data_IF_643385396701
#
_entry.id   IF_643385396701
#
_cell.length_a   1.000
_cell.length_b   1.000
_cell.length_c   1.000
_cell.angle_alpha   90.00
_cell.angle_beta   90.00
_cell.angle_gamma   90.00
#
_symmetry.space_group_name_H-M   'P 1'
#
loop_
_entity.id
_entity.type
_entity.pdbx_description
1 polymer ?
#
# COMPACT_ATOMS: atom_id res chain seq x y z
N UNK A 1 -10.56 -4.12 2.38
CA UNK A 1 -10.79 -2.88 2.06
C UNK A 1 -10.62 -1.45 2.97
N UNK A 2 -10.16 -1.02 2.69
CA UNK A 2 -9.77 0.67 3.41
C UNK A 2 -8.40 0.79 3.82
N UNK A 3 -7.51 0.29 3.90
CA UNK A 3 -6.20 -0.05 4.33
C UNK A 3 -5.10 1.41 3.45
N UNK A 4 -5.28 1.49 2.21
CA UNK A 4 -4.89 1.77 1.16
C UNK A 4 -4.53 3.76 1.29
N UNK A 5 -3.97 4.00 0.85
CA UNK A 5 -3.52 5.64 0.87
C UNK A 5 -4.47 6.39 0.32
N UNK A 6 -4.67 6.24 -0.79
CA UNK A 6 -5.97 6.27 -1.29
C UNK A 6 -7.91 6.43 -1.34
N UNK A 7 -7.86 5.06 -0.10
CA UNK A 7 -9.40 4.97 -0.08
C UNK A 7 -9.77 5.21 0.79
N UNK A 8 -10.84 5.93 0.68
CA UNK A 8 -11.71 6.69 1.98
C UNK A 8 -12.88 5.66 2.14
N UNK A 9 -13.21 4.32 1.58
CA UNK A 9 -13.82 3.71 1.95
C UNK A 9 -14.43 2.97 3.31
N UNK A 10 -13.20 2.88 4.02
CA UNK A 10 -13.89 3.13 6.21
C UNK A 10 -14.52 4.28 6.56
N UNK A 11 -13.98 5.38 5.80
CA UNK A 11 -14.24 6.66 6.42
C UNK A 11 -16.22 7.00 5.53
N UNK A 12 -16.13 6.77 4.61
CA UNK A 12 -17.00 6.49 4.04
C UNK A 12 -18.52 5.26 4.47
N UNK A 13 -18.21 4.30 4.83
CA UNK A 13 -18.96 3.28 4.54
C UNK A 13 -19.30 2.60 6.32
N UNK A 14 -17.85 2.76 6.92
CA UNK A 14 -18.01 2.23 8.37
C UNK A 14 -17.37 0.58 7.74
N UNK A 15 -16.80 0.56 6.54
CA UNK A 15 -16.38 -0.81 6.33
C UNK A 15 -14.91 -1.47 6.49
N UNK A 16 -14.59 -2.19 6.22
CA UNK A 16 -12.79 -2.39 6.81
C UNK A 16 -12.14 -2.55 8.25
N UNK A 17 -11.65 -3.27 7.91
CA UNK A 17 -10.48 -3.64 9.17
C UNK A 17 -8.96 -3.13 8.80
N UNK A 18 -7.89 -3.68 10.41
CA UNK A 18 -6.48 -3.12 10.15
C UNK A 18 -6.33 -4.24 9.08
N UNK A 19 -4.90 -4.19 8.32
CA UNK A 19 -4.85 -5.18 6.82
C UNK A 19 -4.39 -6.44 7.55
N UNK A 20 -3.45 -6.12 8.62
CA UNK A 20 -2.51 -7.19 9.81
C UNK A 20 -3.44 -8.67 9.84
N UNK A 21 -4.91 -7.74 10.69
CA UNK A 21 -5.41 -9.23 10.93
C UNK A 21 -6.44 -9.44 9.74
N UNK A 22 -6.79 -8.71 9.38
CA UNK A 22 -7.36 -9.24 8.12
C UNK A 22 -6.86 -10.49 7.13
N UNK A 23 -5.26 -10.25 6.38
CA UNK A 23 -4.67 -11.13 6.22
C UNK A 23 -4.35 -12.10 7.04
N UNK A 24 -4.02 -12.37 8.63
CA UNK A 24 -4.01 -13.44 9.02
C UNK A 24 -5.48 -13.93 9.68
N UNK A 25 -6.19 -13.74 9.59
CA UNK A 25 -7.67 -14.87 9.11
C UNK A 25 -7.25 -15.19 8.05
N UNK A 26 -7.91 -14.27 6.83
CA UNK A 26 -8.31 -15.01 5.68
C UNK A 26 -6.70 -15.96 5.01
N UNK A 27 -5.73 -15.88 5.55
CA UNK A 27 -4.75 -16.31 4.64
C UNK A 27 -4.86 -18.38 5.84
N UNK A 28 -5.08 -18.06 6.94
CA UNK A 28 -5.40 -19.28 7.70
C UNK A 28 -6.48 -19.61 7.11
N UNK A 29 -7.59 -19.39 6.58
CA UNK A 29 -8.82 -19.76 6.19
C UNK A 29 -8.43 -20.57 4.80
N UNK A 30 -7.81 -19.48 3.96
CA UNK A 30 -7.14 -20.38 2.33
C UNK A 30 -6.34 -21.22 2.54
N UNK A 31 -5.81 -21.19 3.25
CA UNK A 31 -4.28 -22.48 3.35
C UNK A 31 -5.18 -23.86 3.77
N UNK A 32 -6.14 -23.80 4.33
CA UNK A 32 -6.93 -24.86 4.53
C UNK A 32 -7.58 -25.68 3.39
N UNK A 33 -7.68 -24.91 2.31
CA UNK A 33 -8.54 -24.59 1.14
C UNK A 33 -7.52 -25.27 -0.15
N UNK A 34 -5.92 -24.68 0.09
CA UNK A 34 -5.01 -24.46 -1.05
C UNK A 34 -4.92 -23.35 -1.55
N UNK A 35 -5.57 -22.53 -0.82
CA UNK A 35 -5.64 -21.10 -1.41
C UNK A 35 -4.05 -20.60 -1.29
N UNK A 36 -4.47 -18.74 -1.71
CA UNK A 36 -3.13 -17.58 -1.43
C UNK A 36 -4.25 -16.30 -1.43
N UNK A 37 -3.43 -15.94 -0.41
CA UNK A 37 -3.73 -14.69 0.04
C UNK A 37 -2.85 -13.46 -0.25
N UNK A 38 -3.70 -12.48 -1.17
CA UNK A 38 -2.75 -11.64 -1.84
C UNK A 38 -2.99 -9.87 -0.66
N UNK A 39 -1.87 -9.58 -0.01
CA UNK A 39 -2.36 -8.54 0.79
C UNK A 39 -2.07 -7.01 0.22
N UNK A 40 -3.49 -6.71 -0.14
CA UNK A 40 -4.14 -5.25 -0.82
C UNK A 40 -3.90 -4.17 -0.20
N UNK A 41 -3.12 -3.40 0.01
CA UNK A 41 -3.19 -1.61 0.22
C UNK A 41 -2.92 -1.68 2.04
N UNK A 42 -2.00 -0.34 2.25
CA UNK A 42 -1.50 -0.33 3.41
C UNK A 42 0.09 -0.16 3.41
N UNK A 43 0.68 -0.69 2.79
CA UNK A 43 2.30 -0.85 2.42
C UNK A 43 2.72 0.69 2.02
N UNK A 44 3.57 0.71 3.21
CA UNK A 44 4.30 2.40 3.16
C UNK A 44 6.07 2.15 3.27
N UNK A 45 6.27 0.98 4.37
CA UNK A 45 7.17 0.50 3.84
C UNK A 45 7.99 -0.75 4.02
N UNK A 46 9.35 -1.63 4.34
CA UNK A 46 9.31 -2.79 3.88
C UNK A 46 8.94 -3.38 4.74
N UNK A 47 8.97 -3.17 6.23
CA UNK A 47 8.13 -3.59 7.61
C UNK A 47 7.06 -4.00 7.05
N UNK A 48 5.92 -3.19 6.48
CA UNK A 48 4.45 -3.63 6.34
C UNK A 48 4.64 -4.76 4.97
N UNK A 49 5.40 -4.58 4.33
CA UNK A 49 5.47 -5.96 3.29
C UNK A 49 5.91 -7.42 4.03
N UNK A 50 7.13 -7.14 4.96
CA UNK A 50 7.51 -7.98 6.10
C UNK A 50 6.25 -8.78 6.91
N UNK A 51 5.62 -7.98 7.31
CA UNK A 51 4.55 -7.86 8.35
C UNK A 51 3.24 -9.12 7.54
N UNK A 52 3.10 -8.51 6.76
CA UNK A 52 1.95 -8.85 5.36
C UNK A 52 2.71 -10.53 5.23
N UNK A 53 3.89 -11.18 4.98
CA UNK A 53 4.11 -12.07 4.77
C UNK A 53 4.38 -12.72 5.85
N UNK A 54 4.64 -12.23 7.45
CA UNK A 54 4.55 -13.08 8.25
C UNK A 54 3.22 -13.27 8.53
N UNK A 55 2.22 -12.56 8.33
CA UNK A 55 0.53 -12.70 8.70
C UNK A 55 0.13 -13.89 7.30
N UNK A 56 0.69 -14.46 6.79
CA UNK A 56 0.41 -15.84 5.93
C UNK A 56 0.26 -14.99 4.51
N UNK A 57 0.34 -13.81 3.87
CA UNK A 57 -0.01 -13.17 2.92
C UNK A 57 1.13 -14.22 1.70
N UNK A 58 0.55 -14.39 0.58
CA UNK A 58 1.50 -15.04 -0.32
C UNK A 58 2.45 -13.97 -1.32
N UNK A 59 1.55 -12.68 -1.20
CA UNK A 59 1.69 -11.35 -2.66
C UNK A 59 0.99 -10.30 -1.50
N UNK A 60 2.20 -8.89 -1.90
CA UNK A 60 1.87 -7.86 -1.56
C UNK A 60 0.91 -7.06 -3.23
N UNK A 61 0.02 -6.61 -2.76
CA UNK A 61 -0.12 -5.49 -3.42
C UNK A 61 0.03 -3.88 -3.33
N UNK A 62 1.21 -3.36 -3.87
CA UNK A 62 1.39 -1.83 -3.76
C UNK A 62 0.84 -0.99 -4.09
N UNK A 63 0.44 0.04 -4.00
CA UNK A 63 -0.38 1.48 -5.27
C UNK A 63 0.67 2.31 -5.01
N UNK A 64 0.22 2.98 -4.07
CA UNK A 64 1.09 4.39 -4.03
C UNK A 64 2.38 4.82 -4.38
N UNK A 65 3.25 3.96 -3.86
CA UNK A 65 4.52 3.52 -3.21
C UNK A 65 5.17 3.44 -4.61
N UNK A 66 4.93 2.65 -5.81
CA UNK A 66 4.71 2.31 -7.05
C UNK A 66 4.25 3.53 -7.64
N UNK A 67 3.44 4.37 -7.70
CA UNK A 67 2.80 5.20 -7.98
C UNK A 67 3.73 6.50 -8.29
N UNK A 68 4.92 6.68 -6.85
CA UNK A 68 6.02 7.81 -7.52
C UNK A 68 6.99 7.15 -8.38
N UNK A 69 7.05 6.61 -9.28
CA UNK A 69 8.36 6.10 -9.95
C UNK A 69 7.94 6.51 -11.26
N UNK A 70 9.29 6.72 -12.07
CA UNK A 70 9.40 6.81 -13.50
C UNK A 70 8.42 6.03 -14.46
N UNK A 71 8.15 4.53 -14.15
CA UNK A 71 7.57 3.88 -14.92
C UNK A 71 6.24 3.85 -14.52
N UNK A 72 5.63 4.64 -13.66
CA UNK A 72 4.14 4.15 -13.41
C UNK A 72 3.80 5.52 -14.66
N UNK A 73 2.52 4.65 -14.94
CA UNK A 73 1.82 5.55 -15.61
C UNK A 73 1.25 6.95 -15.48
N UNK A 74 1.11 8.55 -15.92
CA UNK A 74 1.03 9.39 -16.00
C UNK A 74 1.77 10.08 -16.04
N UNK A 75 2.05 11.62 -16.68
CA UNK A 75 2.90 12.70 -17.00
C UNK A 75 3.86 12.98 -15.68
N UNK A 76 5.06 13.22 -15.57
CA UNK A 76 6.15 13.57 -14.80
C UNK A 76 5.76 15.32 -14.80
N UNK A 77 5.80 15.76 -13.90
CA UNK A 77 5.60 17.01 -13.75
C UNK A 77 6.12 17.48 -12.50
N UNK A 78 6.34 19.10 -12.45
CA UNK A 78 7.49 19.68 -11.24
C UNK A 78 6.57 20.66 -10.26
N UNK A 79 6.62 20.50 -9.42
CA UNK A 79 6.02 21.70 -8.57
C UNK A 79 6.96 22.98 -8.41
N UNK A 80 6.74 23.88 -7.51
CA UNK A 80 7.20 24.89 -7.51
C UNK A 80 8.71 25.08 -6.61
N UNK A 81 9.14 24.13 -6.13
CA UNK A 81 10.42 23.78 -5.84
C UNK A 81 11.43 23.17 -6.77
N UNK A 82 10.83 22.75 -7.91
CA UNK A 82 11.32 21.50 -9.16
C UNK A 82 11.37 20.41 -8.52
N UNK A 83 10.69 19.95 -7.98
CA UNK A 83 10.11 18.57 -7.07
C UNK A 83 9.76 17.56 -7.84
N UNK A 84 9.83 16.33 -8.56
CA UNK A 84 9.24 16.23 -9.80
C UNK A 84 8.35 14.90 -9.33
N UNK A 85 6.86 15.01 -9.26
CA UNK A 85 5.87 14.71 -9.13
C UNK A 85 5.34 13.79 -10.06
N UNK A 86 4.37 12.93 -9.76
CA UNK A 86 3.27 12.25 -10.60
C UNK A 86 1.64 12.38 -9.83
N UNK A 87 0.92 12.89 -10.65
CA UNK A 87 -0.53 12.89 -10.24
C UNK A 87 -1.17 11.09 -10.29
N UNK A 88 -1.71 10.90 -9.11
CA UNK A 88 -2.52 9.74 -8.68
C UNK A 88 -3.80 9.59 -8.05
N UNK A 89 -4.85 9.32 -8.28
CA UNK A 89 -6.18 8.92 -7.64
C UNK A 89 -6.77 7.79 -7.41
N UNK A 90 -7.46 7.67 -6.25
CA UNK A 90 -7.88 6.09 -5.85
C UNK A 90 -8.85 5.71 -7.41
N UNK A 91 -9.26 4.74 -7.62
CA UNK A 91 -9.97 4.20 -8.36
C UNK A 91 -11.79 4.09 -8.67
N UNK A 92 -12.11 4.31 -7.46
CA UNK A 92 -13.62 4.74 -7.23
C UNK A 92 -13.88 6.11 -6.55
N UNK A 93 -12.83 6.80 -6.54
CA UNK A 93 -12.65 8.59 -7.12
C UNK A 93 -13.84 8.99 -7.81
N UNK A 94 -14.18 10.12 -7.72
CA UNK A 94 -15.03 10.86 -8.57
C UNK A 94 -14.35 11.06 -9.89
N UNK A 95 -12.78 11.49 -10.09
CA UNK A 95 -12.14 11.43 -10.84
C UNK A 95 -11.85 9.85 -12.05
N UNK A 96 -11.75 9.32 -11.65
CA UNK A 96 -11.89 7.95 -12.15
C UNK A 96 -13.43 7.15 -12.17
N UNK A 97 -14.37 7.42 -11.87
CA UNK A 97 -15.67 7.12 -12.44
C UNK A 97 -15.96 8.07 -13.26
N UNK A 98 -15.55 9.41 -13.33
CA UNK A 98 -15.75 10.53 -14.88
C UNK A 98 -15.11 9.74 -15.60
N UNK A 99 -13.71 9.68 -15.64
CA UNK A 99 -13.13 8.91 -16.88
C UNK A 99 -13.76 7.78 -17.51
N UNK A 100 -14.02 6.56 -16.77
CA UNK A 100 -14.31 5.17 -17.12
C UNK A 100 -16.19 5.31 -17.72
N UNK A 101 -16.57 6.55 -17.23
CA UNK A 101 -18.13 6.91 -17.96
C UNK A 101 -18.48 7.69 -18.81
N UNK A 102 -17.38 8.00 -19.31
CA UNK A 102 -17.21 8.87 -20.60
C UNK A 102 -18.55 8.69 -21.88
N UNK A 103 -18.32 7.32 -22.29
CA UNK A 103 -19.83 6.52 -22.85
C UNK A 103 -21.37 6.48 -22.07
N UNK A 104 -21.19 6.53 -21.04
CA UNK A 104 -22.66 6.92 -20.53
C UNK A 104 -23.25 8.15 -20.78
N UNK A 105 -24.41 8.20 -20.79
CA UNK A 105 -25.23 9.17 -21.01
C UNK A 105 -25.25 10.23 -19.64
N UNK A 106 -25.80 11.64 -19.56
CA UNK A 106 -24.73 12.44 -18.52
C UNK A 106 -26.12 12.01 -17.09
N UNK A 107 -27.18 11.53 -17.26
CA UNK A 107 -27.83 11.64 -16.00
C UNK A 107 -27.29 10.32 -15.30
N UNK A 108 -26.88 8.79 -15.90
CA UNK A 108 -26.00 8.20 -15.84
C UNK A 108 -24.60 8.08 -14.64
N UNK A 109 -24.26 9.04 -15.38
CA UNK A 109 -22.60 9.50 -15.23
C UNK A 109 -22.97 10.69 -14.37
N UNK A 110 -23.76 11.37 -14.30
CA UNK A 110 -23.77 12.07 -12.90
C UNK A 110 -24.23 11.17 -11.54
N UNK A 111 -25.22 10.22 -11.67
CA UNK A 111 -25.65 9.30 -10.25
C UNK A 111 -24.43 8.36 -10.21
N UNK A 112 -23.83 7.57 -11.03
CA UNK A 112 -22.19 6.91 -10.52
C UNK A 112 -21.28 7.98 -9.91
N UNK A 113 -21.24 9.43 -9.91
CA UNK A 113 -20.49 10.26 -9.68
C UNK A 113 -20.93 10.77 -8.26
N UNK A 114 -22.06 10.74 -7.73
CA UNK A 114 -22.98 10.81 -6.01
C UNK A 114 -22.35 10.54 -5.25
N UNK A 115 -21.53 9.24 -5.40
CA UNK A 115 -21.02 8.72 -3.95
C UNK A 115 -19.36 8.52 -4.35
N UNK A 116 -18.31 9.01 -3.86
CA UNK A 116 -16.97 9.08 -3.98
C UNK A 116 -16.43 8.07 -3.12
N UNK A 117 -15.74 7.46 -3.47
CA UNK A 117 -14.60 6.77 -2.17
C UNK A 117 -13.45 6.53 -2.92
N UNK A 118 -12.17 7.13 -2.06
CA UNK A 118 -11.12 7.48 -2.48
C UNK A 118 -10.78 9.24 -3.15
N UNK A 119 -9.72 9.46 -2.37
CA UNK A 119 -9.00 10.71 -3.20
C UNK A 119 -8.70 10.95 -4.60
N UNK A 120 -9.79 12.07 -5.08
CA UNK A 120 -9.30 12.02 -6.50
C UNK A 120 -8.33 13.00 -7.01
N UNK A 121 -7.26 13.46 -6.33
CA UNK A 121 -6.06 14.03 -6.46
C UNK A 121 -4.82 13.65 -5.39
N UNK A 122 -3.99 13.73 -6.06
CA UNK A 122 -2.76 13.15 -4.78
C UNK A 122 -1.51 12.90 -5.74
N UNK A 123 -0.43 13.93 -5.34
CA UNK A 123 0.59 14.27 -5.84
C UNK A 123 1.79 12.92 -4.64
N UNK A 124 2.27 11.88 -5.70
CA UNK A 124 3.04 10.95 -5.52
C UNK A 124 4.25 11.79 -6.02
N UNK A 125 5.43 12.24 -5.21
CA UNK A 125 6.69 12.43 -5.30
C UNK A 125 7.52 11.43 -5.78
N UNK A 126 8.79 12.23 -6.44
CA UNK A 126 9.20 10.66 -6.99
C UNK A 126 10.97 11.39 -6.25
N UNK A 127 11.55 10.16 -6.07
CA UNK A 127 12.90 10.79 -5.37
C UNK A 127 13.78 10.88 -6.59
N UNK A 128 14.47 12.26 -6.98
CA UNK A 128 15.32 12.20 -8.41
C UNK A 128 16.49 11.63 -8.15
N UNK A 129 16.94 11.05 -7.16
CA UNK A 129 18.26 10.12 -7.60
C UNK A 129 17.97 8.33 -7.61
N UNK A 130 16.61 8.01 -6.85
CA UNK A 130 16.07 6.63 -6.77
C UNK A 130 14.98 6.12 -7.58
N UNK A 131 14.45 7.21 -8.25
CA UNK A 131 12.76 7.47 -8.35
C UNK A 131 12.48 6.22 -9.69
N UNK A 132 13.59 4.54 -9.66
CA UNK A 132 12.91 3.94 -10.63
C UNK A 132 12.17 2.71 -9.87
N UNK A 133 11.66 1.96 -10.19
CA UNK A 133 10.69 0.74 -9.64
C UNK A 133 11.99 -0.17 -9.22
N UNK A 134 12.64 -0.01 -9.93
CA UNK A 134 14.14 -0.94 -9.48
C UNK A 134 14.88 -0.98 -8.09
N UNK A 135 15.00 0.44 -7.84
CA UNK A 135 15.78 0.80 -6.91
C UNK A 135 14.25 0.67 -5.53
N UNK A 136 13.11 0.50 -5.41
CA UNK A 136 11.95 0.33 -5.13
C UNK A 136 11.79 -1.21 -4.35
N UNK A 137 12.01 -1.78 -5.69
CA UNK A 137 12.10 -3.15 -5.32
C UNK A 137 13.05 -3.76 -4.43
N UNK A 138 14.67 -3.50 -4.82
CA UNK A 138 15.71 -3.66 -3.95
C UNK A 138 15.24 -3.25 -2.42
N UNK A 139 15.04 -2.23 -2.26
CA UNK A 139 14.43 -1.40 -1.06
C UNK A 139 13.71 -2.20 -0.42
N UNK A 140 12.62 -3.09 -0.61
CA UNK A 140 11.53 -3.53 -0.27
C UNK A 140 12.36 -5.27 -0.10
N UNK A 141 12.89 -6.03 -1.18
CA UNK A 141 13.68 -7.02 -0.84
C UNK A 141 14.72 -7.38 -0.02
N UNK A 142 14.97 -6.27 -0.18
CA UNK A 142 16.65 -5.79 1.02
C UNK A 142 16.16 -5.85 2.53
N UNK A 143 15.06 -5.23 3.08
CA UNK A 143 14.27 -5.01 3.76
C UNK A 143 13.34 -6.29 4.30
N UNK A 144 12.88 -6.80 3.76
CA UNK A 144 12.11 -8.51 3.48
C UNK A 144 13.88 -9.75 4.13
N UNK A 145 14.70 -9.57 3.51
CA UNK A 145 15.47 -10.54 3.98
C UNK A 145 16.31 -9.60 5.08
N UNK A 146 16.32 -8.33 5.44
CA UNK A 146 16.79 -8.60 6.79
C UNK A 146 15.96 -9.07 7.77
N UNK A 147 14.52 -8.78 7.67
CA UNK A 147 13.11 -8.62 8.50
C UNK A 147 13.83 -10.76 8.60
N UNK A 148 14.11 -11.93 7.32
CA UNK A 148 14.24 -13.13 7.86
C UNK A 148 15.29 -13.51 8.65
N UNK A 149 16.57 -12.73 8.15
CA UNK A 149 17.98 -12.75 8.99
C UNK A 149 17.40 -13.07 10.67
N UNK A 150 16.89 -11.90 10.51
CA UNK A 150 16.15 -11.04 12.12
C UNK A 150 15.29 -12.19 12.68
N UNK A 151 14.70 -12.87 12.29
CA UNK A 151 13.74 -13.88 12.90
C UNK A 151 14.45 -15.31 12.48
N UNK A 152 15.41 -15.93 12.10
CA UNK A 152 16.59 -16.43 11.83
C UNK A 152 15.62 -18.02 10.52
N UNK A 153 15.02 -17.22 9.69
CA UNK A 153 13.91 -17.73 8.59
C UNK A 153 15.01 -17.77 7.18
N UNK A 154 14.85 -19.00 6.46
CA UNK A 154 15.70 -18.87 5.44
C UNK A 154 14.84 -18.83 4.09
N UNK A 155 13.72 -18.81 4.41
CA UNK A 155 12.44 -18.85 3.22
C UNK A 155 11.30 -18.16 4.00
N UNK A 156 10.07 -17.83 3.00
CA UNK A 156 9.09 -17.20 3.17
C UNK A 156 7.87 -18.38 4.13
N UNK A 157 7.95 -19.62 4.20
CA UNK A 157 7.26 -20.43 4.18
C UNK A 157 7.98 -20.47 6.21
N UNK A 158 9.06 -20.76 6.59
CA UNK A 158 10.39 -20.54 7.78
C UNK A 158 9.61 -18.29 8.60
N UNK A 159 9.24 -17.96 7.38
CA UNK A 159 9.29 -16.33 7.96
C UNK A 159 7.81 -16.30 8.64
N UNK A 160 6.64 -16.90 8.18
CA UNK A 160 5.62 -17.36 8.41
C UNK A 160 5.59 -17.92 9.75
N UNK A 161 5.84 -19.54 9.75
CA UNK A 161 5.74 -20.06 11.15
C UNK A 161 6.45 -19.25 12.33
N UNK A 162 8.16 -18.69 12.47
CA UNK A 162 8.74 -18.07 13.19
C UNK A 162 8.78 -17.48 13.74
N UNK A 163 8.11 -16.13 12.63
CA UNK A 163 7.50 -14.93 13.37
C UNK A 163 6.72 -14.59 14.15
N UNK A 164 6.76 -14.03 15.42
CA UNK A 164 6.51 -13.67 16.63
C UNK A 164 6.11 -11.91 16.37
N UNK A 165 4.47 -12.01 16.25
CA UNK A 165 4.32 -10.19 16.29
C UNK A 165 3.84 -9.98 17.33
N UNK A 166 3.94 -8.95 18.26
CA UNK A 166 3.68 -8.07 19.54
C UNK A 166 2.84 -7.04 18.70
N UNK A 167 2.07 -7.01 19.74
CA UNK A 167 1.21 -5.40 20.02
C UNK A 167 1.68 -4.54 20.91
N UNK A 168 1.90 -3.21 20.08
CA UNK A 168 2.83 -2.39 21.14
C UNK A 168 1.45 -1.17 21.31
N UNK A 169 2.11 -0.13 22.33
CA UNK A 169 1.38 0.97 22.19
C UNK A 169 1.64 2.08 21.40
N UNK A 170 0.54 3.40 21.31
CA UNK A 170 1.15 4.76 20.79
C UNK A 170 2.64 4.73 20.99
N UNK A 171 2.92 5.07 22.37
CA UNK A 171 4.22 5.04 23.06
C UNK A 171 5.34 4.17 22.82
N UNK A 172 5.45 3.43 22.36
CA UNK A 172 6.25 2.12 22.46
C UNK A 172 6.55 2.45 20.53
N UNK A 173 5.35 2.82 20.06
CA UNK A 173 5.46 3.23 18.72
C UNK A 173 6.52 4.43 18.06
N UNK A 174 6.00 5.19 18.90
CA UNK A 174 6.83 6.48 19.06
C UNK A 174 8.14 6.54 19.63
N UNK A 175 8.77 5.25 20.37
CA UNK A 175 10.29 5.16 21.03
C UNK A 175 10.60 4.63 19.98
N UNK A 176 10.19 4.07 19.20
CA UNK A 176 10.77 2.70 17.92
C UNK A 176 11.24 3.79 17.12
N UNK A 177 10.26 5.01 16.50
CA UNK A 177 10.67 6.55 15.37
C UNK A 177 12.44 6.47 15.26
N UNK A 178 12.78 6.50 14.61
CA UNK A 178 14.54 6.85 13.96
C UNK A 178 14.68 8.35 14.62
N UNK A 179 15.47 9.04 15.11
CA UNK A 179 15.76 10.68 15.15
C UNK A 179 15.18 11.41 13.31
N UNK A 180 15.08 12.22 13.45
CA UNK A 180 14.86 13.51 12.66
C UNK A 180 16.42 13.19 11.55
N UNK A 181 16.45 13.40 10.49
CA UNK A 181 17.37 13.66 9.67
C UNK A 181 18.05 15.31 9.73
N UNK A 182 19.43 15.24 10.38
CA UNK A 182 19.90 16.20 10.54
C UNK A 182 20.16 16.64 12.10
N UNK A 183 20.15 15.83 12.69
CA UNK A 183 20.40 15.52 14.10
C UNK A 183 21.96 15.82 14.39
#
# INVERSE_FOLDING_TARGET
VGPGAMCTTRMMTGVGRPQFSAVLECASAARQLGGHIWADGGIRHPRDVALALAAGASNVMIGSWFAGTYESPGDLMRDRDDQPYKESYGMASKRAVVARTGADNPFDRARKALFEEGISTSRMGLDPDRGGVEDLIDHITSGVRSTCTYVGASNLAELHERAVVGVQSGAGFAEGHPLPAGW
#
